data_IF_719969264928
#
_entry.id   IF_719969264928
#
_cell.length_a   1.000
_cell.length_b   1.000
_cell.length_c   1.000
_cell.angle_alpha   90.00
_cell.angle_beta   90.00
_cell.angle_gamma   90.00
#
_symmetry.space_group_name_H-M   'P 1'
#
loop_
_entity.id
_entity.type
_entity.pdbx_description
1 polymer ?
#
# COMPACT_ATOMS: atom_id res chain seq x y z
N UNK A 1 1.84 -10.57 -6.02
CA UNK A 1 3.38 -10.56 -4.94
C UNK A 1 4.31 -9.83 -5.46
N UNK A 2 5.54 -9.61 -4.95
CA UNK A 2 6.30 -8.33 -5.29
C UNK A 2 7.76 -9.87 -5.52
N UNK A 3 8.13 -9.87 -6.61
CA UNK A 3 9.43 -10.97 -6.84
C UNK A 3 10.73 -10.52 -6.23
N UNK A 4 10.79 -9.65 -6.16
CA UNK A 4 11.98 -8.39 -5.49
C UNK A 4 12.00 -9.01 -4.28
N UNK A 5 10.71 -9.02 -3.48
CA UNK A 5 10.88 -9.45 -1.93
C UNK A 5 10.51 -11.21 -1.78
N UNK A 6 10.65 -11.61 -2.84
CA UNK A 6 9.89 -12.85 -2.83
C UNK A 6 11.26 -13.98 -3.11
N UNK A 7 11.95 -13.26 -4.02
CA UNK A 7 13.26 -14.28 -4.95
C UNK A 7 14.50 -14.47 -4.08
N UNK A 8 14.90 -13.35 -2.85
CA UNK A 8 15.82 -13.80 -2.14
C UNK A 8 15.21 -14.84 -1.03
N UNK A 9 13.95 -14.56 -0.96
CA UNK A 9 13.92 -15.65 0.22
C UNK A 9 14.03 -17.13 0.03
N UNK A 10 13.74 -17.23 -1.59
CA UNK A 10 13.56 -18.48 -2.06
C UNK A 10 14.89 -19.28 -2.78
N UNK A 11 15.84 -17.89 -2.56
CA UNK A 11 16.99 -18.57 -2.80
C UNK A 11 17.83 -19.16 -1.57
N UNK A 12 17.85 -18.15 -0.83
CA UNK A 12 18.30 -18.64 0.87
C UNK A 12 17.40 -19.97 1.66
N UNK A 13 16.22 -20.05 1.09
CA UNK A 13 15.53 -21.50 1.72
C UNK A 13 16.23 -22.57 0.52
N UNK A 14 16.78 -22.57 -0.77
CA UNK A 14 17.53 -23.31 -1.84
C UNK A 14 18.50 -23.72 -1.20
N UNK A 15 19.60 -22.67 -0.21
CA UNK A 15 20.78 -22.54 0.45
C UNK A 15 21.07 -23.39 1.51
N UNK A 16 19.84 -23.89 2.16
CA UNK A 16 19.82 -24.49 3.60
C UNK A 16 20.49 -25.90 3.86
N UNK A 17 21.73 -25.29 4.04
CA UNK A 17 22.48 -26.94 4.70
C UNK A 17 22.13 -28.25 5.53
N UNK A 18 22.15 -29.17 5.02
CA UNK A 18 21.58 -30.11 6.33
C UNK A 18 22.94 -30.42 7.10
N UNK A 19 23.96 -30.17 6.69
CA UNK A 19 25.04 -30.12 7.19
C UNK A 19 25.50 -29.79 9.18
N UNK A 20 24.65 -29.07 9.98
CA UNK A 20 24.39 -29.11 10.79
C UNK A 20 23.09 -29.67 11.77
N UNK A 21 23.18 -30.83 12.05
CA UNK A 21 21.98 -31.03 12.36
C UNK A 21 22.11 -31.29 13.91
N UNK A 22 20.72 -31.09 15.07
CA UNK A 22 21.02 -30.69 16.28
C UNK A 22 19.46 -31.62 16.98
N UNK A 23 18.82 -32.34 16.65
CA UNK A 23 17.69 -33.29 16.84
C UNK A 23 17.65 -34.13 15.91
N UNK A 24 17.09 -35.41 16.48
CA UNK A 24 16.62 -36.28 15.43
C UNK A 24 15.56 -37.04 15.98
N UNK A 25 14.95 -36.38 17.62
CA UNK A 25 13.64 -36.84 18.00
C UNK A 25 12.61 -36.06 17.96
N UNK A 26 11.59 -36.39 17.74
CA UNK A 26 10.03 -35.89 17.97
C UNK A 26 9.42 -35.10 18.80
N UNK A 27 10.52 -35.63 19.87
CA UNK A 27 9.95 -35.04 21.64
C UNK A 27 10.70 -33.53 21.34
N UNK A 28 11.80 -33.44 20.70
CA UNK A 28 12.42 -32.48 20.88
C UNK A 28 11.86 -30.92 19.74
N UNK A 29 10.76 -31.04 19.09
CA UNK A 29 10.69 -30.52 17.92
C UNK A 29 9.57 -29.28 18.78
N UNK A 30 8.91 -29.56 19.32
CA UNK A 30 8.03 -28.47 20.58
C UNK A 30 9.02 -27.42 20.94
N UNK A 31 10.46 -28.14 21.70
CA UNK A 31 10.76 -27.29 22.37
C UNK A 31 11.89 -26.64 22.03
N UNK A 32 12.24 -26.72 20.27
CA UNK A 32 13.16 -26.30 19.43
C UNK A 32 11.73 -25.21 18.20
N UNK A 33 10.28 -25.43 18.68
CA UNK A 33 9.49 -25.02 18.15
C UNK A 33 9.37 -24.64 16.61
N UNK A 34 9.73 -25.75 15.89
CA UNK A 34 9.80 -26.65 14.92
C UNK A 34 8.34 -27.70 14.93
N UNK A 35 7.59 -27.44 16.05
CA UNK A 35 6.48 -28.74 15.28
C UNK A 35 5.32 -28.51 14.81
N UNK A 36 4.76 -28.40 14.37
CA UNK A 36 3.52 -28.47 13.27
C UNK A 36 2.26 -27.30 14.02
N UNK A 37 2.24 -27.52 15.12
CA UNK A 37 1.34 -27.45 16.12
C UNK A 37 2.01 -25.85 17.24
N UNK A 38 3.29 -25.93 16.97
CA UNK A 38 4.34 -24.97 17.61
C UNK A 38 5.57 -24.94 17.24
N UNK A 39 5.35 -23.77 16.34
CA UNK A 39 6.41 -23.05 15.38
C UNK A 39 6.61 -21.62 15.58
N UNK A 40 8.23 -20.93 14.99
CA UNK A 40 8.02 -19.77 14.74
C UNK A 40 7.53 -19.48 13.32
N UNK A 41 7.67 -19.73 12.57
CA UNK A 41 7.25 -19.65 11.11
C UNK A 41 6.68 -20.86 10.25
N UNK A 42 5.86 -21.18 9.37
CA UNK A 42 5.24 -22.02 8.69
C UNK A 42 5.85 -21.39 7.46
N UNK A 43 6.18 -21.85 6.25
CA UNK A 43 6.65 -21.89 5.02
C UNK A 43 6.19 -22.94 4.07
N UNK A 44 5.04 -22.45 3.74
CA UNK A 44 4.68 -23.76 2.34
C UNK A 44 4.70 -23.07 1.26
N UNK A 45 5.78 -24.20 0.27
CA UNK A 45 6.08 -23.82 -0.78
C UNK A 45 5.70 -24.79 -1.88
N UNK A 46 4.59 -24.84 -3.17
CA UNK A 46 4.51 -24.91 -4.29
C UNK A 46 5.01 -24.62 -5.45
N UNK A 47 5.99 -26.41 -5.28
CA UNK A 47 6.63 -26.37 -6.52
C UNK A 47 6.23 -27.18 -7.96
N UNK A 48 6.96 -27.56 -8.94
CA UNK A 48 6.38 -28.69 -9.55
C UNK A 48 6.69 -30.08 -9.19
N UNK A 49 7.28 -30.32 -8.50
CA UNK A 49 7.51 -31.83 -7.66
C UNK A 49 6.50 -31.60 -7.06
N UNK A 50 5.55 -30.83 -6.27
CA UNK A 50 4.44 -30.87 -5.10
C UNK A 50 5.04 -29.77 -4.15
N UNK A 51 3.95 -29.88 -2.58
CA UNK A 51 4.34 -28.69 -1.78
C UNK A 51 5.00 -29.47 -1.13
N UNK A 52 6.11 -28.15 -0.19
CA UNK A 52 7.39 -28.86 1.04
C UNK A 52 6.43 -27.82 2.15
N UNK A 53 6.79 -27.98 3.31
CA UNK A 53 6.25 -27.72 4.74
C UNK A 53 7.69 -27.38 5.33
N UNK A 54 8.13 -26.23 5.78
CA UNK A 54 8.89 -25.69 6.18
C UNK A 54 8.77 -25.13 7.65
N UNK A 55 9.42 -25.73 8.50
CA UNK A 55 8.96 -24.86 10.17
C UNK A 55 10.09 -24.32 10.89
N UNK A 56 10.72 -22.97 10.42
CA UNK A 56 11.42 -21.64 11.41
C UNK A 56 10.97 -22.00 12.96
N UNK A 57 12.36 -22.10 13.77
CA UNK A 57 12.20 -22.08 15.19
C UNK A 57 12.29 -21.07 15.68
N UNK A 58 12.81 -21.72 17.34
CA UNK A 58 13.78 -20.58 17.67
C UNK A 58 14.79 -20.11 17.78
N UNK A 59 15.73 -19.11 18.10
CA UNK A 59 17.03 -18.91 17.57
C UNK A 59 17.77 -19.73 18.80
N UNK A 60 19.03 -20.10 17.91
CA UNK A 60 20.23 -20.97 18.46
C UNK A 60 21.01 -20.08 18.88
N UNK A 61 21.18 -18.55 18.66
CA UNK A 61 22.42 -17.57 19.21
C UNK A 61 21.57 -16.76 18.32
N UNK A 62 22.91 -15.42 17.82
CA UNK A 62 22.17 -14.14 17.30
C UNK A 62 21.53 -13.77 15.75
N UNK A 63 22.32 -15.41 15.40
CA UNK A 63 21.79 -15.20 13.94
C UNK A 63 21.80 -16.78 13.16
N UNK A 64 21.07 -18.02 14.51
CA UNK A 64 20.99 -18.80 14.34
C UNK A 64 19.76 -19.25 14.27
N UNK A 65 19.08 -20.06 13.18
CA UNK A 65 17.63 -20.59 13.32
C UNK A 65 17.34 -21.68 13.35
N UNK A 66 16.55 -22.76 14.24
CA UNK A 66 16.25 -24.19 14.03
C UNK A 66 15.32 -24.28 12.87
N UNK A 67 15.97 -25.13 11.81
CA UNK A 67 14.27 -25.68 10.82
C UNK A 67 14.26 -27.15 10.68
N UNK A 68 13.09 -27.41 10.30
CA UNK A 68 12.70 -28.44 10.13
C UNK A 68 11.50 -28.66 8.96
N UNK A 69 11.81 -29.83 8.34
CA UNK A 69 11.21 -30.01 6.61
C UNK A 69 10.12 -30.73 7.47
N UNK A 70 8.60 -30.47 7.19
CA UNK A 70 7.52 -31.03 7.42
C UNK A 70 7.41 -32.60 7.10
N UNK A 71 6.99 -33.89 7.43
CA UNK A 71 7.72 -35.39 7.32
C UNK A 71 8.99 -35.90 8.02
N UNK A 72 9.83 -34.84 8.68
CA UNK A 72 10.83 -35.20 8.86
C UNK A 72 11.29 -34.82 10.25
N UNK A 73 11.67 -35.92 11.00
CA UNK A 73 12.59 -35.59 12.77
C UNK A 73 13.86 -34.82 12.29
N UNK A 74 14.22 -34.55 11.95
CA UNK A 74 15.78 -34.23 11.62
C UNK A 74 15.12 -32.79 12.00
N UNK A 75 16.07 -31.89 12.84
CA UNK A 75 16.15 -30.70 12.78
C UNK A 75 17.45 -29.83 12.91
N UNK A 76 17.35 -28.83 12.01
CA UNK A 76 19.29 -28.40 11.40
C UNK A 76 19.12 -26.88 11.98
N UNK A 77 20.26 -26.25 12.28
CA UNK A 77 20.48 -25.22 11.99
C UNK A 77 21.16 -24.17 10.96
N UNK A 78 20.20 -23.20 10.45
CA UNK A 78 20.84 -22.29 9.34
C UNK A 78 21.14 -21.19 9.98
N UNK A 79 22.20 -20.20 9.40
CA UNK A 79 22.87 -19.03 9.29
C UNK A 79 21.90 -18.45 8.04
N UNK A 80 21.70 -18.93 7.33
CA UNK A 80 21.16 -18.38 5.75
C UNK A 80 19.78 -17.38 5.61
N UNK A 81 18.66 -17.36 6.82
CA UNK A 81 17.70 -17.04 6.94
C UNK A 81 17.46 -17.06 8.03
N UNK A 82 16.57 -15.77 8.30
CA UNK A 82 15.77 -15.46 9.86
C UNK A 82 14.67 -15.47 10.05
N UNK A 83 13.77 -15.89 11.15
CA UNK A 83 12.40 -15.66 11.29
C UNK A 83 11.55 -14.87 10.75
N UNK A 84 12.23 -13.24 10.96
CA UNK A 84 11.69 -12.00 11.12
C UNK A 84 11.84 -11.82 9.38
N UNK A 85 12.99 -12.55 8.75
CA UNK A 85 12.57 -12.16 7.14
C UNK A 85 11.38 -12.85 6.27
N UNK A 86 10.81 -13.55 7.05
CA UNK A 86 9.22 -14.11 6.58
C UNK A 86 8.58 -14.06 7.62
N UNK A 87 8.08 -12.25 7.14
CA UNK A 87 6.80 -11.98 7.87
C UNK A 87 5.62 -12.60 7.41
N UNK A 88 4.61 -13.01 8.42
CA UNK A 88 3.13 -13.23 8.13
C UNK A 88 2.48 -12.11 7.88
N UNK A 89 2.80 -10.98 7.49
CA UNK A 89 2.13 -9.80 7.22
C UNK A 89 2.14 -9.60 5.93
N UNK A 90 0.95 -9.92 4.94
CA UNK A 90 0.57 -9.37 3.65
C UNK A 90 1.64 -8.50 2.72
N UNK A 91 1.57 -7.25 3.63
CA UNK A 91 2.01 -5.84 3.11
C UNK A 91 3.80 -6.09 3.15
N UNK A 92 4.40 -6.99 3.61
CA UNK A 92 5.74 -7.63 3.29
C UNK A 92 6.33 -8.22 1.98
N UNK A 93 5.21 -8.46 1.78
CA UNK A 93 5.41 -9.69 0.29
C UNK A 93 4.92 -8.69 -0.94
N UNK A 94 4.06 -7.45 -0.83
CA UNK A 94 4.05 -6.67 -2.05
C UNK A 94 4.76 -5.34 -2.01
N UNK A 95 4.30 -4.64 -3.28
CA UNK A 95 4.55 -3.44 -3.33
C UNK A 95 3.90 -2.56 -2.75
N UNK A 96 4.15 -1.87 -1.52
CA UNK A 96 2.30 -1.11 -0.86
C UNK A 96 2.37 0.41 -1.79
N UNK A 97 3.54 0.71 -3.25
CA UNK A 97 3.04 1.82 -3.64
C UNK A 97 1.55 0.92 -4.02
N UNK A 98 0.43 1.79 -4.07
CA UNK A 98 -0.62 1.30 -4.73
C UNK A 98 -1.35 2.39 -6.17
N UNK A 99 -0.65 3.56 -6.48
CA UNK A 99 -0.67 3.98 -7.29
C UNK A 99 0.71 4.68 -7.68
N UNK A 100 1.03 4.70 -9.16
CA UNK A 100 2.80 4.18 -9.48
C UNK A 100 2.37 5.52 -10.44
N UNK A 101 2.03 6.93 -10.22
CA UNK A 101 1.87 7.75 -11.54
C UNK A 101 2.58 8.50 -11.07
N UNK A 102 3.92 9.48 -11.96
CA UNK A 102 4.29 10.69 -11.78
C UNK A 102 3.17 12.11 -11.74
N UNK A 103 3.54 12.68 -10.77
CA UNK A 103 3.16 13.70 -10.75
C UNK A 103 3.42 14.89 -11.63
N UNK A 104 4.38 14.88 -12.19
CA UNK A 104 5.13 15.35 -13.50
C UNK A 104 4.36 15.16 -14.99
N UNK A 105 3.76 13.74 -14.82
CA UNK A 105 2.71 13.53 -16.15
C UNK A 105 1.32 13.87 -15.87
N UNK A 106 1.07 14.07 -14.99
CA UNK A 106 -0.70 14.57 -14.43
C UNK A 106 -0.50 15.93 -15.33
N UNK A 107 -1.65 15.97 -16.38
CA UNK A 107 -2.45 16.71 -16.82
C UNK A 107 -3.61 17.58 -16.37
N UNK A 108 -4.27 16.45 -15.58
CA UNK A 108 -5.49 17.07 -15.48
C UNK A 108 -6.21 16.12 -14.30
N UNK A 109 -7.09 16.04 -13.58
CA UNK A 109 -8.10 15.61 -12.40
C UNK A 109 -9.24 16.42 -12.15
N UNK A 110 -10.10 15.24 -12.17
CA UNK A 110 -11.78 15.71 -11.29
C UNK A 110 -11.48 14.98 -10.09
N UNK A 111 -12.20 15.70 -8.92
CA UNK A 111 -12.57 15.45 -7.63
C UNK A 111 -13.51 15.19 -7.14
N UNK A 112 -14.52 14.24 -6.73
CA UNK A 112 -15.67 14.32 -6.52
C UNK A 112 -15.98 13.73 -4.41
N UNK A 113 -16.52 14.57 -4.26
CA UNK A 113 -16.91 14.18 -2.68
C UNK A 113 -17.84 14.35 -2.11
N UNK A 114 -18.44 14.64 -1.21
CA UNK A 114 -19.55 15.35 -0.68
C UNK A 114 -19.34 16.75 -0.61
N UNK A 115 -18.61 17.53 -0.54
CA UNK A 115 -18.85 19.16 -0.83
C UNK A 115 -18.78 19.15 -2.45
N UNK A 116 -19.09 18.53 -3.29
CA UNK A 116 -18.71 18.67 -4.81
C UNK A 116 -18.43 18.09 -5.86
N UNK A 117 -18.21 18.36 -6.99
CA UNK A 117 -16.89 17.93 -8.22
C UNK A 117 -16.52 19.25 -8.50
N UNK A 118 -15.22 18.96 -8.52
CA UNK A 118 -14.02 19.86 -8.68
C UNK A 118 -13.31 19.14 -9.77
N UNK A 119 -13.36 19.97 -10.68
CA UNK A 119 -12.42 19.49 -12.31
C UNK A 119 -11.49 20.69 -12.30
N UNK A 120 -9.64 20.17 -12.46
CA UNK A 120 -8.34 20.62 -12.55
C UNK A 120 -7.91 20.48 -13.94
N UNK A 121 -7.21 21.64 -14.62
CA UNK A 121 -6.26 21.53 -15.51
C UNK A 121 -4.69 22.14 -15.29
N UNK A 122 -4.21 21.33 -16.02
CA UNK A 122 -2.47 22.00 -15.86
C UNK A 122 -2.53 22.31 -17.18
N UNK A 123 -1.98 23.66 -17.15
CA UNK A 123 -1.25 24.43 -18.58
C UNK A 123 -0.27 24.02 -19.09
N UNK A 124 0.25 24.33 -20.31
CA UNK A 124 1.24 24.22 -20.97
C UNK A 124 2.55 24.78 -19.65
N UNK A 125 2.48 25.40 -19.16
CA UNK A 125 3.52 25.87 -18.49
C UNK A 125 3.36 25.12 -17.10
N UNK A 126 2.53 24.27 -16.51
CA UNK A 126 2.54 23.73 -15.37
C UNK A 126 1.86 24.18 -14.22
N UNK A 127 1.10 25.35 -14.38
CA UNK A 127 0.22 26.16 -13.32
C UNK A 127 -1.03 25.39 -13.52
N UNK A 128 -1.88 25.47 -12.48
CA UNK A 128 -2.77 24.42 -12.35
C UNK A 128 -4.31 25.23 -12.21
N UNK A 129 -5.18 25.25 -12.71
CA UNK A 129 -6.22 26.07 -12.52
C UNK A 129 -8.00 25.23 -12.51
N UNK A 130 -8.50 25.57 -11.47
CA UNK A 130 -9.79 25.12 -11.23
C UNK A 130 -10.24 25.26 -12.67
N UNK A 131 -11.42 24.78 -13.12
CA UNK A 131 -12.38 24.96 -14.59
C UNK A 131 -13.13 25.61 -14.18
N UNK A 132 -13.86 25.73 -13.35
CA UNK A 132 -15.60 26.59 -13.63
C UNK A 132 -14.97 27.66 -12.27
N UNK A 133 -14.14 28.42 -12.32
CA UNK A 133 -13.81 29.68 -11.62
C UNK A 133 -14.82 30.88 -12.05
N UNK A 134 -15.27 31.45 -11.26
CA UNK A 134 -16.50 32.26 -11.37
C UNK A 134 -15.42 34.10 -11.03
N UNK A 135 -15.95 34.88 -11.61
CA UNK A 135 -15.57 36.61 -11.47
C UNK A 135 -14.01 36.69 -11.36
N UNK A 136 -13.56 37.01 -9.97
CA UNK A 136 -12.25 37.39 -9.55
C UNK A 136 -11.97 36.24 -9.26
N UNK A 137 -12.60 35.00 -8.97
CA UNK A 137 -12.04 33.75 -8.26
C UNK A 137 -10.60 33.47 -8.90
N UNK A 138 -9.63 33.28 -8.11
CA UNK A 138 -8.30 32.42 -8.50
C UNK A 138 -8.34 31.16 -7.92
N UNK A 139 -7.65 30.37 -8.59
CA UNK A 139 -7.02 29.04 -7.93
C UNK A 139 -5.97 29.43 -6.64
N UNK A 140 -6.06 28.95 -5.76
CA UNK A 140 -5.10 27.81 -4.89
C UNK A 140 -3.96 26.66 -5.55
N UNK A 141 -3.01 27.39 -6.25
CA UNK A 141 -2.15 26.24 -7.14
C UNK A 141 -1.22 25.07 -5.72
N UNK A 142 -1.07 25.73 -4.17
CA UNK A 142 -0.53 24.91 -3.47
C UNK A 142 -1.67 23.75 -2.85
N UNK A 143 -2.70 24.10 -2.84
CA UNK A 143 -4.12 23.28 -2.25
C UNK A 143 -4.03 22.20 -3.50
N UNK A 144 -3.94 22.74 -4.85
CA UNK A 144 -4.41 21.66 -6.09
C UNK A 144 -3.14 20.88 -6.07
N UNK A 145 -1.37 21.20 -5.89
CA UNK A 145 -0.91 20.29 -5.94
C UNK A 145 -0.67 19.03 -5.05
N UNK A 146 -1.42 19.84 -3.72
CA UNK A 146 -1.00 18.61 -2.32
C UNK A 146 -1.80 17.71 -2.71
N UNK A 147 -3.03 17.92 -3.19
CA UNK A 147 -4.28 16.77 -3.81
C UNK A 147 -3.48 15.71 -4.68
N UNK A 148 -2.85 16.39 -5.84
CA UNK A 148 -1.95 15.46 -7.21
C UNK A 148 -0.94 14.93 -6.80
N UNK A 149 -0.40 15.46 -5.35
CA UNK A 149 0.85 14.44 -4.75
C UNK A 149 0.50 13.03 -3.90
N UNK A 150 -0.69 13.65 -3.05
CA UNK A 150 -1.33 12.73 -2.08
C UNK A 150 -1.98 11.45 -2.99
N UNK A 151 -2.68 11.64 -4.06
CA UNK A 151 -3.02 10.57 -4.85
C UNK A 151 -1.99 10.26 -5.92
N UNK A 152 -1.09 10.38 -6.31
CA UNK A 152 -0.17 9.94 -6.78
C UNK A 152 1.13 8.98 -6.32
N UNK A 153 1.27 9.33 -4.89
CA UNK A 153 1.96 8.68 -3.80
C UNK A 153 1.42 8.09 -2.66
N UNK A 154 0.14 7.30 -3.11
CA UNK A 154 -0.76 6.50 -2.40
C UNK A 154 -0.25 5.02 -1.90
N UNK A 155 -0.11 5.38 -0.94
CA UNK A 155 0.23 3.80 0.02
C UNK A 155 -0.29 3.08 0.45
N UNK A 156 -0.80 1.94 0.11
CA UNK A 156 -1.47 0.73 0.93
C UNK A 156 -1.00 0.65 2.58
N UNK A 157 -2.10 0.62 3.45
CA UNK A 157 -1.28 -0.15 4.62
C UNK A 157 -2.16 -1.89 4.64
N UNK A 158 -2.77 -2.19 3.81
CA UNK A 158 -3.24 -3.53 4.43
C UNK A 158 -3.54 -3.66 2.49
N UNK A 159 -3.80 -5.03 1.82
CA UNK A 159 -4.22 -5.46 1.03
C UNK A 159 -5.55 -6.45 1.63
N UNK A 160 -6.76 -6.39 0.89
CA UNK A 160 -7.73 -6.78 1.30
C UNK A 160 -8.25 -7.94 0.39
N UNK A 161 -7.62 -8.03 -0.41
CA UNK A 161 -7.83 -9.51 -1.68
C UNK A 161 -8.87 -8.40 -3.01
N UNK A 162 -9.17 -9.46 -3.53
CA UNK A 162 -10.02 -9.35 -4.85
C UNK A 162 -11.89 -9.25 -4.90
N UNK A 163 -12.37 -9.91 -3.46
CA UNK A 163 -13.48 -9.73 -3.47
C UNK A 163 -13.78 -8.19 -3.00
N UNK A 164 -15.46 -8.24 -3.40
CA UNK A 164 -15.81 -6.98 -2.83
C UNK A 164 -16.82 -7.15 -1.79
N UNK A 165 -17.09 -6.12 -0.83
CA UNK A 165 -17.77 -6.22 0.47
C UNK A 165 -18.63 -5.07 0.74
N UNK A 166 -19.68 -4.70 1.00
CA UNK A 166 -20.79 -3.83 1.09
C UNK A 166 -20.11 -2.93 2.13
N UNK A 167 -19.42 -3.58 2.96
CA UNK A 167 -18.64 -2.96 4.12
C UNK A 167 -18.01 -1.71 3.87
N UNK A 168 -17.17 -2.10 2.65
CA UNK A 168 -15.93 -0.76 2.02
C UNK A 168 -16.97 0.51 1.41
N UNK A 169 -17.35 -0.16 1.21
CA UNK A 169 -18.67 1.46 0.96
C UNK A 169 -18.33 2.04 -0.53
N UNK A 170 -17.99 1.28 -1.52
CA UNK A 170 -17.72 1.04 -2.84
C UNK A 170 -18.84 2.04 -3.75
N UNK A 171 -20.22 1.46 -3.58
CA UNK A 171 -21.15 1.91 -3.98
C UNK A 171 -21.61 3.46 -3.49
N UNK A 172 -21.57 3.64 -2.30
CA UNK A 172 -21.85 5.34 -2.03
C UNK A 172 -20.33 5.88 -1.55
N UNK A 173 -19.17 6.30 -2.21
CA UNK A 173 -17.74 6.21 -1.90
C UNK A 173 -17.74 7.74 -1.06
N UNK A 174 -16.52 8.21 -0.17
CA UNK A 174 -16.85 9.33 0.29
C UNK A 174 -15.88 10.05 -0.50
N UNK A 175 -15.11 9.88 -1.48
CA UNK A 175 -14.73 10.24 -2.47
C UNK A 175 -14.17 9.73 -3.79
N UNK A 176 -14.51 10.18 -4.75
CA UNK A 176 -13.71 9.59 -6.64
C UNK A 176 -12.64 10.81 -6.70
N UNK A 177 -11.78 10.50 -7.15
CA UNK A 177 -10.49 10.95 -7.82
C UNK A 177 -10.61 10.23 -9.22
N UNK A 178 -10.69 11.15 -10.80
CA UNK A 178 -9.71 10.97 -11.95
C UNK A 178 -8.86 11.23 -11.96
N UNK A 179 -7.55 10.85 -11.94
CA UNK A 179 -6.29 11.73 -13.17
C UNK A 179 -6.24 11.31 -14.45
N UNK A 180 -6.23 12.36 -14.87
CA UNK A 180 -5.59 12.34 -16.29
C UNK A 180 -4.06 12.30 -16.83
N UNK A 181 -3.68 11.76 -17.23
CA UNK A 181 -1.69 11.64 -17.41
C UNK A 181 -1.31 11.17 -18.83
N UNK A 182 0.06 12.19 -18.52
CA UNK A 182 0.65 11.08 -19.83
C UNK A 182 1.43 10.20 -19.63
N UNK A 183 1.85 9.10 -20.51
CA UNK A 183 2.34 8.18 -20.31
C UNK A 183 3.43 7.24 -21.65
N UNK A 184 4.20 8.22 -22.20
CA UNK A 184 4.85 8.63 -23.06
C UNK A 184 3.68 9.34 -23.95
N UNK A 185 3.50 8.93 -25.53
CA UNK A 185 2.99 10.13 -26.04
C UNK A 185 0.96 9.68 -26.06
N UNK A 186 0.97 9.08 -25.03
CA UNK A 186 -0.57 8.45 -24.95
C UNK A 186 -1.02 9.32 -23.75
N UNK A 187 -2.51 9.91 -23.87
CA UNK A 187 -3.24 10.17 -22.69
C UNK A 187 -3.76 8.99 -21.72
N UNK A 188 -3.86 9.29 -20.41
CA UNK A 188 -4.03 7.85 -19.92
C UNK A 188 -5.08 8.43 -18.87
N UNK A 189 -6.22 7.59 -18.24
CA UNK A 189 -7.12 7.81 -17.09
C UNK A 189 -6.86 6.41 -16.38
N UNK A 190 -6.51 7.14 -14.80
CA UNK A 190 -6.97 6.50 -13.63
C UNK A 190 -7.87 6.80 -12.71
N UNK A 191 -8.74 5.67 -12.08
CA UNK A 191 -9.71 6.27 -10.98
C UNK A 191 -9.09 5.54 -9.89
N UNK A 192 -9.28 6.06 -9.01
CA UNK A 192 -9.47 5.94 -7.30
C UNK A 192 -10.48 6.18 -6.56
N UNK A 193 -11.29 4.92 -6.34
CA UNK A 193 -12.55 5.19 -5.28
C UNK A 193 -12.30 4.93 -3.71
N UNK A 194 -12.27 5.89 -2.91
CA UNK A 194 -12.03 5.69 -2.01
C UNK A 194 -13.64 5.82 -1.19
N UNK A 195 -13.98 4.47 -0.40
CA UNK A 195 -14.84 3.82 0.19
C UNK A 195 -15.12 4.69 1.43
N UNK A 196 -15.73 4.01 2.46
CA UNK A 196 -15.91 3.73 3.79
C UNK A 196 -14.58 4.28 4.59
N UNK A 197 -14.48 4.68 5.52
CA UNK A 197 -13.60 4.57 6.96
C UNK A 197 -14.06 3.80 7.74
N UNK A 198 -12.85 2.54 7.81
CA UNK A 198 -12.74 1.78 8.80
C UNK A 198 -13.29 1.94 10.36
N UNK A 199 -14.25 1.62 11.06
CA UNK A 199 -14.45 2.57 12.37
C UNK A 199 -13.55 1.85 13.33
N UNK A 200 -12.78 0.83 13.59
CA UNK A 200 -11.58 -0.17 14.10
C UNK A 200 -10.35 1.09 14.39
N UNK A 201 -10.26 0.93 12.97
CA UNK A 201 -7.88 1.54 12.71
C UNK A 201 -8.54 3.24 12.03
N UNK A 202 -9.71 3.48 11.56
CA UNK A 202 -9.63 4.73 10.88
C UNK A 202 -9.16 4.84 9.53
N UNK A 203 -8.78 3.71 9.36
CA UNK A 203 -8.32 3.62 7.63
C UNK A 203 -9.47 3.41 6.39
N UNK A 204 -9.31 4.09 5.17
CA UNK A 204 -10.25 3.84 4.13
C UNK A 204 -10.19 3.01 3.68
N UNK A 205 -11.04 2.32 2.60
CA UNK A 205 -11.31 1.44 1.61
C UNK A 205 -10.96 2.19 0.86
N UNK A 206 -10.27 1.42 -0.33
CA UNK A 206 -9.82 2.34 -1.73
C UNK A 206 -9.17 1.29 -2.56
N UNK A 207 -9.88 1.65 -4.04
CA UNK A 207 -10.12 0.26 -5.07
C UNK A 207 -9.82 1.48 -6.37
N UNK A 208 -8.40 1.11 -6.64
CA UNK A 208 -7.90 1.82 -8.10
C UNK A 208 -8.29 0.86 -9.63
N UNK A 209 -9.18 1.53 -10.28
CA UNK A 209 -9.20 1.21 -11.77
C UNK A 209 -7.77 0.23 -11.87
N UNK A 210 -6.83 0.66 -11.82
CA UNK A 210 -5.10 -0.12 -12.33
C UNK A 210 -5.27 -1.38 -11.78
N UNK A 211 -5.83 -1.74 -10.44
CA UNK A 211 -5.51 -3.02 -9.51
C UNK A 211 -6.69 -3.34 -8.98
N UNK A 212 -6.24 -5.05 -9.34
CA UNK A 212 -7.95 -5.76 -8.47
C UNK A 212 -7.89 -5.53 -7.79
N UNK A 213 -7.17 -5.49 -6.84
CA UNK A 213 -7.19 -5.61 -5.20
C UNK A 213 -7.87 -4.46 -4.52
N UNK A 214 -8.86 -4.91 -3.40
CA UNK A 214 -9.40 -3.98 -2.62
C UNK A 214 -7.88 -3.29 -1.86
N UNK A 215 -8.02 -1.91 -0.95
CA UNK A 215 -6.72 -1.87 0.20
C UNK A 215 -7.50 -1.27 1.24
N UNK A 216 -6.68 -1.11 2.26
CA UNK A 216 -6.63 -0.16 3.05
C UNK A 216 -5.83 1.18 3.01
N UNK A 217 -6.04 2.36 3.21
CA UNK A 217 -5.17 3.43 3.31
C UNK A 217 -5.35 4.26 4.65
N UNK A 218 -4.19 4.90 4.75
CA UNK A 218 -3.97 5.86 6.32
C UNK A 218 -4.97 6.57 6.15
N UNK A 219 -5.83 7.50 6.91
CA UNK A 219 -6.37 8.19 6.46
C UNK A 219 -5.62 9.77 6.24
N UNK A 220 -4.84 9.97 6.64
CA UNK A 220 -3.94 11.27 6.62
C UNK A 220 -3.43 11.28 5.42
N UNK A 221 -3.60 10.23 3.95
CA UNK A 221 -3.04 10.33 3.14
C UNK A 221 -4.89 10.67 1.92
N UNK A 222 -5.63 10.00 2.50
CA UNK A 222 -7.28 10.47 1.28
C UNK A 222 -8.06 11.24 2.42
N UNK A 223 -7.84 11.92 3.72
CA UNK A 223 -8.84 12.73 4.35
C UNK A 223 -9.02 14.23 3.59
N UNK A 224 -8.23 14.78 2.70
CA UNK A 224 -8.22 16.27 2.58
C UNK A 224 -9.78 15.80 0.91
N UNK A 225 -9.03 14.07 0.41
CA UNK A 225 -9.64 14.36 -0.85
C UNK A 225 -11.04 14.12 -0.39
N UNK A 226 -11.28 13.60 1.03
CA UNK A 226 -12.84 13.20 1.61
C UNK A 226 -13.31 14.57 1.95
N UNK A 227 -12.67 15.82 2.53
CA UNK A 227 -12.92 16.59 2.91
C UNK A 227 -12.79 18.37 2.37
N UNK A 228 -12.20 18.34 1.55
CA UNK A 228 -11.91 19.66 1.26
C UNK A 228 -13.15 20.04 0.23
N UNK A 229 -13.11 21.28 0.41
CA UNK A 229 -14.70 22.06 -0.78
C UNK A 229 -13.55 22.84 -1.33
N UNK A 230 -14.76 23.66 -2.37
CA UNK A 230 -14.49 24.97 -3.16
C UNK A 230 -13.82 25.58 -2.25
N UNK A 231 -14.19 25.91 -1.80
CA UNK A 231 -12.95 27.21 -0.88
C UNK A 231 -11.61 27.17 -0.24
N UNK A 232 -11.55 25.79 -0.30
CA UNK A 232 -10.03 25.07 -0.15
C UNK A 232 -8.77 25.14 -1.94
N UNK A 233 -9.63 25.28 -2.42
CA UNK A 233 -9.14 25.34 -3.65
C UNK A 233 -8.57 26.83 -4.42
N UNK A 234 -9.84 27.54 -3.57
CA UNK A 234 -9.85 29.43 -4.05
C UNK A 234 -8.27 30.01 -3.40
N UNK A 235 -7.80 30.91 -3.78
CA UNK A 235 -7.02 32.00 -3.34
C UNK A 235 -7.26 32.81 -2.37
N UNK A 236 -7.17 32.81 -1.02
CA UNK A 236 -7.84 33.99 -0.17
C UNK A 236 -7.66 35.23 -0.86
N UNK A 237 -8.99 36.31 -0.73
CA UNK A 237 -9.01 37.32 -1.17
C UNK A 237 -7.61 38.05 -0.06
N UNK A 238 -7.01 38.69 -0.39
CA UNK A 238 -5.98 39.31 0.53
C UNK A 238 -6.88 40.71 1.37
N UNK A 239 -6.86 40.52 2.53
CA UNK A 239 -7.08 41.32 3.49
C UNK A 239 -6.84 42.65 3.39
N UNK A 240 -7.78 43.77 2.78
CA UNK A 240 -7.59 44.95 2.39
C UNK A 240 -6.27 46.02 3.68
N UNK A 241 -5.43 45.93 3.29
CA UNK A 241 -3.97 46.85 4.08
C UNK A 241 -5.04 48.03 4.56
N UNK A 242 -5.04 47.96 6.07
CA UNK A 242 -5.57 49.27 6.53
C UNK A 242 -5.24 50.68 6.28
N UNK A 243 -5.98 51.28 5.24
CA UNK A 243 -5.23 53.29 5.08
C UNK A 243 -5.04 53.36 6.26
N UNK A 244 -3.77 53.57 6.45
CA UNK A 244 -3.21 55.12 7.28
C UNK A 244 -4.24 55.88 7.40
N UNK A 245 -4.63 56.66 8.28
CA UNK A 245 -5.35 57.49 8.47
C UNK A 245 -4.43 58.63 8.51
N UNK A 246 -4.48 60.00 7.67
CA UNK A 246 -3.82 61.22 7.74
C UNK A 246 -4.60 62.25 7.63
#
# INVERSE_FOLDING_TARGET
MDATKVAPILDKLAAIKTGRLVAQLPASHAQLQVAADRFVRRIEIATAQGAYTLYLGSSAGSSTVHVRLDGQDNVYLTNGLNTWEVSAELLSWVNPIYVAISSADVTGFTLKNRNGEFAFVKDAQGAWSLTDLAGDEATNPNNVVSQVDLFTNLRMTKPLGTADDPAYGMADPSAVVTLRYKSGDEEKTSTVTIGAQDPTDKAYYVKSSDSPYYVKVASYSVETLVERGRDAFLQATPTPAATPSQ
#
